data_IF_169155996643
#
_entry.id   IF_169155996643
#
_cell.length_a   1.000
_cell.length_b   1.000
_cell.length_c   1.000
_cell.angle_alpha   90.00
_cell.angle_beta   90.00
_cell.angle_gamma   90.00
#
_symmetry.space_group_name_H-M   'P 1'
#
loop_
_entity.id
_entity.type
_entity.pdbx_description
1 polymer ?
#
# COMPACT_ATOMS: atom_id res chain seq x y z
N UNK A 1 5.95 17.04 -8.83
CA UNK A 1 5.20 17.25 -10.54
C UNK A 1 4.64 19.14 -10.48
N UNK A 2 4.91 19.53 -11.35
CA UNK A 2 4.45 20.97 -11.68
C UNK A 2 3.26 21.04 -12.48
N UNK A 3 2.12 21.95 -12.13
CA UNK A 3 0.92 22.22 -12.75
C UNK A 3 0.79 24.00 -13.17
N UNK A 4 0.56 23.74 -14.07
CA UNK A 4 0.44 25.30 -14.72
C UNK A 4 -0.34 25.15 -16.51
N UNK A 5 -0.90 26.78 -16.66
CA UNK A 5 -1.37 27.10 -17.81
C UNK A 5 -0.10 27.79 -18.66
N UNK A 6 0.88 27.50 -18.33
CA UNK A 6 2.26 28.15 -19.27
C UNK A 6 3.86 28.77 -18.61
N UNK A 7 4.99 28.31 -19.49
CA UNK A 7 5.82 28.75 -19.24
C UNK A 7 6.90 29.60 -19.72
N UNK A 8 7.40 30.79 -19.40
CA UNK A 8 7.52 31.70 -20.37
C UNK A 8 9.38 31.32 -20.37
N UNK A 9 9.82 30.60 -20.10
CA UNK A 9 11.05 30.60 -19.48
C UNK A 9 10.95 28.56 -19.03
N UNK A 10 12.46 27.98 -19.83
CA UNK A 10 12.89 27.08 -19.26
C UNK A 10 13.76 26.35 -18.31
N UNK A 11 14.02 28.02 -17.30
CA UNK A 11 14.51 27.36 -15.83
C UNK A 11 15.81 26.98 -16.12
N UNK A 12 16.49 26.12 -16.77
CA UNK A 12 18.01 25.56 -17.11
C UNK A 12 18.38 25.82 -15.70
N UNK A 13 19.06 27.14 -15.41
CA UNK A 13 19.89 27.55 -14.19
C UNK A 13 19.49 26.64 -12.50
N UNK A 14 18.28 26.19 -12.45
CA UNK A 14 17.61 26.26 -11.33
C UNK A 14 17.73 24.64 -11.37
N UNK A 15 17.75 23.75 -12.25
CA UNK A 15 17.68 22.63 -12.71
C UNK A 15 19.51 22.01 -12.64
N UNK A 16 20.70 22.86 -13.22
CA UNK A 16 21.68 22.72 -13.36
C UNK A 16 22.29 22.83 -11.93
N UNK A 17 21.93 23.91 -11.11
CA UNK A 17 21.86 23.94 -9.62
C UNK A 17 21.78 22.79 -8.42
N UNK A 18 20.35 22.20 -9.04
CA UNK A 18 19.71 21.36 -7.76
C UNK A 18 19.86 20.05 -8.08
N UNK A 19 19.94 19.55 -9.14
CA UNK A 19 19.40 18.25 -9.67
C UNK A 19 20.16 17.80 -11.26
N UNK A 20 21.20 18.18 -11.48
CA UNK A 20 22.29 17.86 -12.57
C UNK A 20 23.47 18.40 -11.63
N UNK A 21 24.46 16.73 -12.28
CA UNK A 21 24.50 16.42 -13.35
C UNK A 21 23.85 14.38 -12.86
N UNK A 22 23.44 14.46 -11.97
CA UNK A 22 22.73 13.29 -11.48
C UNK A 22 21.56 12.77 -12.21
N UNK A 23 19.82 13.44 -12.04
CA UNK A 23 18.95 13.72 -12.15
C UNK A 23 18.29 12.91 -11.65
N UNK A 24 18.42 12.83 -9.99
CA UNK A 24 17.55 12.16 -9.35
C UNK A 24 16.16 12.44 -8.95
N UNK A 25 15.64 13.55 -9.32
CA UNK A 25 14.61 14.36 -8.74
C UNK A 25 13.97 14.05 -10.41
N UNK A 26 12.87 13.41 -10.49
CA UNK A 26 12.05 13.16 -11.93
C UNK A 26 11.00 14.64 -11.45
N UNK A 27 10.83 15.19 -13.27
CA UNK A 27 10.20 16.27 -13.33
C UNK A 27 8.53 15.95 -14.15
N UNK A 28 7.73 15.97 -13.53
CA UNK A 28 6.59 15.94 -14.76
C UNK A 28 5.60 17.28 -14.32
N UNK A 29 5.34 17.71 -16.24
CA UNK A 29 4.89 18.94 -16.20
C UNK A 29 3.61 18.91 -16.90
N UNK A 30 2.53 19.57 -15.84
CA UNK A 30 0.69 19.14 -16.59
C UNK A 30 0.72 20.91 -17.08
N UNK A 31 0.27 20.54 -18.33
CA UNK A 31 -0.38 22.09 -19.11
C UNK A 31 -1.75 22.24 -19.06
N UNK A 32 -2.25 23.04 -18.44
CA UNK A 32 -3.36 22.97 -18.17
C UNK A 32 -3.92 24.18 -19.17
N UNK A 33 -5.23 23.84 -20.02
CA UNK A 33 -5.71 25.06 -21.16
C UNK A 33 -5.80 24.14 -22.08
N UNK A 34 -6.52 25.03 -22.77
CA UNK A 34 -6.54 24.73 -24.75
C UNK A 34 -5.72 25.23 -25.41
N UNK A 35 -4.80 25.92 -24.73
CA UNK A 35 -4.04 26.90 -25.51
C UNK A 35 -2.62 26.41 -25.23
N UNK A 36 -1.73 25.62 -26.12
CA UNK A 36 -0.56 25.17 -26.51
C UNK A 36 0.45 26.56 -26.44
N UNK A 37 0.54 27.68 -26.16
CA UNK A 37 1.64 28.74 -26.56
C UNK A 37 3.04 28.71 -26.01
N UNK A 38 3.36 28.05 -24.83
CA UNK A 38 4.50 28.02 -24.09
C UNK A 38 4.45 26.02 -23.93
N UNK A 39 4.11 25.44 -24.82
CA UNK A 39 3.96 24.18 -24.30
C UNK A 39 5.41 23.34 -24.34
N UNK A 40 6.27 23.65 -25.50
CA UNK A 40 7.45 23.87 -25.43
C UNK A 40 8.48 23.77 -24.50
N UNK A 41 8.38 25.27 -24.05
CA UNK A 41 9.37 24.69 -23.08
C UNK A 41 8.95 23.97 -21.85
N UNK A 42 7.64 23.57 -21.59
CA UNK A 42 7.27 22.58 -20.21
C UNK A 42 7.73 21.13 -20.82
N UNK A 43 7.64 20.96 -21.82
CA UNK A 43 8.08 19.81 -22.27
C UNK A 43 9.83 19.27 -22.15
N UNK A 44 10.80 20.37 -22.54
CA UNK A 44 12.04 20.40 -22.33
C UNK A 44 12.43 20.62 -20.64
N UNK A 45 11.37 21.03 -19.87
CA UNK A 45 11.93 20.90 -18.59
C UNK A 45 11.34 19.45 -18.08
N UNK A 46 10.39 18.42 -18.53
CA UNK A 46 10.08 17.40 -18.17
C UNK A 46 11.37 16.33 -18.97
N UNK A 47 11.44 16.51 -20.30
CA UNK A 47 12.30 15.64 -21.09
C UNK A 47 13.68 15.59 -20.42
N UNK A 48 14.40 17.10 -20.12
CA UNK A 48 15.43 17.15 -19.57
C UNK A 48 15.80 16.11 -18.59
N UNK A 49 15.02 16.33 -17.49
CA UNK A 49 14.72 16.07 -16.17
C UNK A 49 14.04 13.95 -15.80
N UNK A 50 13.93 13.37 -16.74
CA UNK A 50 13.36 11.70 -16.95
C UNK A 50 12.32 11.81 -16.50
N UNK A 51 11.49 13.50 -16.73
CA UNK A 51 9.88 12.56 -16.81
C UNK A 51 9.52 12.81 -17.66
N UNK A 52 7.58 13.48 -17.72
CA UNK A 52 6.50 13.47 -18.37
C UNK A 52 5.91 14.62 -18.40
N UNK A 53 5.70 15.24 -20.03
CA UNK A 53 4.48 16.05 -20.17
C UNK A 53 3.68 15.69 -20.95
N UNK A 54 2.53 16.21 -20.35
CA UNK A 54 1.01 15.74 -20.87
C UNK A 54 0.36 17.31 -20.52
N UNK A 55 -0.93 17.30 -21.43
CA UNK A 55 -1.88 18.57 -21.75
C UNK A 55 -3.01 18.04 -21.60
N UNK A 56 -3.76 18.94 -20.41
CA UNK A 56 -4.71 19.04 -20.02
C UNK A 56 -5.99 19.86 -20.52
N UNK A 57 -6.74 19.55 -21.46
CA UNK A 57 -7.51 20.50 -22.48
C UNK A 57 -9.01 20.55 -21.65
N UNK A 58 -9.30 19.83 -21.25
CA UNK A 58 -10.72 19.08 -20.45
C UNK A 58 -10.52 18.58 -19.61
N UNK A 59 -12.04 18.61 -18.88
CA UNK A 59 -11.92 17.53 -17.55
C UNK A 59 -12.35 16.09 -17.16
N UNK A 60 -12.46 15.87 -19.06
CA UNK A 60 -12.27 14.36 -19.15
C UNK A 60 -11.73 13.83 -19.19
N UNK A 61 -10.14 14.69 -19.94
CA UNK A 61 -8.88 14.05 -20.24
C UNK A 61 -7.85 14.05 -18.86
N UNK A 62 -8.49 14.58 -17.59
CA UNK A 62 -7.64 14.65 -16.58
C UNK A 62 -7.26 13.37 -16.05
N UNK A 63 -8.22 12.19 -16.36
CA UNK A 63 -8.53 11.39 -15.22
C UNK A 63 -6.91 9.91 -16.24
N UNK A 64 -7.36 10.40 -17.40
CA UNK A 64 -6.05 9.38 -18.23
C UNK A 64 -4.68 10.48 -18.22
N UNK A 65 -4.73 11.52 -18.57
CA UNK A 65 -3.65 12.28 -18.66
C UNK A 65 -2.28 11.80 -17.45
N UNK A 66 -3.57 12.15 -15.81
CA UNK A 66 -2.44 12.09 -14.90
C UNK A 66 -2.61 10.60 -14.55
N UNK A 67 -2.74 9.46 -14.46
CA UNK A 67 -2.36 8.69 -14.53
C UNK A 67 -1.39 7.81 -15.47
N UNK A 68 -0.67 9.24 -16.59
CA UNK A 68 0.27 8.40 -16.99
C UNK A 68 2.16 8.38 -16.55
N UNK A 69 1.76 9.43 -15.20
CA UNK A 69 3.23 9.07 -14.38
C UNK A 69 3.41 7.83 -14.48
N UNK A 70 2.14 7.46 -13.91
CA UNK A 70 2.99 5.36 -13.80
C UNK A 70 3.68 4.92 -14.42
N UNK A 71 3.13 4.90 -16.11
CA UNK A 71 3.64 4.09 -16.99
C UNK A 71 5.47 4.97 -16.65
N UNK A 72 5.72 6.15 -16.12
CA UNK A 72 7.51 6.48 -16.08
C UNK A 72 7.94 6.09 -14.99
N UNK A 73 6.71 5.49 -13.76
CA UNK A 73 7.48 5.67 -12.56
C UNK A 73 7.79 3.94 -12.35
N UNK A 74 7.08 3.17 -13.09
CA UNK A 74 7.34 1.86 -13.51
C UNK A 74 8.15 1.70 -13.97
N UNK A 75 9.05 2.16 -15.47
CA UNK A 75 9.70 1.86 -16.13
C UNK A 75 10.95 0.92 -15.36
N UNK A 76 12.15 1.69 -14.71
CA UNK A 76 13.07 0.94 -13.27
C UNK A 76 12.89 -0.18 -13.22
N UNK A 77 11.66 -0.80 -12.32
CA UNK A 77 11.21 -1.77 -12.30
C UNK A 77 10.77 -3.00 -13.24
N UNK A 78 10.70 -2.19 -14.17
CA UNK A 78 9.92 -3.11 -15.32
C UNK A 78 12.02 -4.04 -16.02
N UNK A 79 12.44 -3.01 -16.15
CA UNK A 79 14.16 -3.32 -16.90
C UNK A 79 14.90 -4.56 -15.79
N UNK A 80 14.26 -4.17 -14.42
CA UNK A 80 14.86 -4.75 -13.34
C UNK A 80 14.43 -6.41 -12.84
N UNK A 81 13.32 -6.14 -13.73
CA UNK A 81 12.14 -7.54 -13.56
C UNK A 81 12.10 -8.05 -12.18
N UNK A 82 12.24 -7.23 -11.19
CA UNK A 82 11.62 -7.68 -9.92
C UNK A 82 10.41 -7.98 -9.65
N UNK A 83 9.84 -8.82 -9.36
CA UNK A 83 8.46 -9.10 -8.95
C UNK A 83 8.21 -9.20 -7.43
N UNK A 84 8.33 -7.58 -6.93
CA UNK A 84 7.30 -7.42 -5.35
C UNK A 84 6.22 -7.53 -5.22
N UNK A 85 5.62 -8.29 -4.32
CA UNK A 85 4.63 -8.74 -3.71
C UNK A 85 4.05 -7.74 -2.64
N UNK A 86 3.18 -7.35 -2.63
CA UNK A 86 2.68 -6.17 -1.83
C UNK A 86 1.45 -6.59 -1.44
N UNK A 87 0.94 -6.08 -0.45
CA UNK A 87 -0.38 -6.41 0.22
C UNK A 87 -0.49 -4.93 0.50
N UNK A 88 -2.70 -4.75 0.17
CA UNK A 88 -3.28 -3.68 0.25
C UNK A 88 -3.46 -3.67 1.54
N UNK A 89 -3.87 -2.09 1.90
CA UNK A 89 -5.03 -2.23 3.59
C UNK A 89 -6.18 -2.94 3.45
N UNK A 90 -6.67 -3.18 4.66
CA UNK A 90 -8.07 -3.95 5.04
C UNK A 90 -9.07 -3.14 3.44
N UNK A 91 -9.66 -3.43 3.07
CA UNK A 91 -10.72 -2.42 2.13
C UNK A 91 -12.07 -3.64 2.10
N UNK A 92 -13.40 -2.83 2.00
CA UNK A 92 -14.41 -3.79 1.82
C UNK A 92 -14.82 -3.69 0.48
N UNK A 93 -15.14 -4.91 -0.06
CA UNK A 93 -15.66 -5.14 -1.44
C UNK A 93 -17.23 -5.38 -1.51
N UNK A 94 -17.54 -3.98 -2.28
CA UNK A 94 -19.28 -3.97 -2.61
C UNK A 94 -19.70 -4.74 -3.86
N UNK A 95 -18.43 -4.70 -4.32
CA UNK A 95 -18.87 -5.40 -5.70
C UNK A 95 -19.25 -6.99 -6.23
N UNK A 96 -18.32 -7.44 -5.82
CA UNK A 96 -18.36 -9.24 -5.57
C UNK A 96 -19.95 -9.60 -4.98
N UNK A 97 -20.76 -10.34 -5.68
CA UNK A 97 -21.51 -10.82 -5.38
C UNK A 97 -21.88 -12.28 -4.45
N UNK A 98 -20.37 -12.57 -4.46
CA UNK A 98 -20.07 -13.42 -3.54
C UNK A 98 -19.78 -12.71 -2.01
N UNK A 99 -19.21 -11.18 -2.07
CA UNK A 99 -19.03 -10.66 -0.81
C UNK A 99 -20.47 -10.03 -0.35
N UNK A 100 -21.51 -10.45 -0.90
CA UNK A 100 -22.82 -9.74 -1.00
C UNK A 100 -23.64 -10.61 -0.15
N UNK A 101 -23.44 -12.18 -0.97
CA UNK A 101 -23.92 -13.73 -0.15
C UNK A 101 -23.41 -13.90 1.10
N UNK A 102 -21.89 -13.60 1.28
CA UNK A 102 -21.23 -13.69 2.73
C UNK A 102 -21.82 -12.34 3.90
N UNK A 103 -22.32 -11.49 3.15
CA UNK A 103 -22.42 -10.29 4.04
C UNK A 103 -23.98 -10.13 4.37
N UNK A 104 -24.80 -11.33 3.72
CA UNK A 104 -26.55 -11.21 4.05
C UNK A 104 -26.95 -12.38 5.26
N UNK A 105 -25.50 -13.09 5.43
CA UNK A 105 -25.45 -14.35 6.84
C UNK A 105 -24.53 -13.78 7.99
N UNK A 106 -24.06 -12.51 7.68
CA UNK A 106 -22.88 -12.14 8.46
C UNK A 106 -21.92 -11.27 8.53
N UNK A 107 -22.57 -9.73 7.55
CA UNK A 107 -22.24 -8.72 7.82
C UNK A 107 -20.80 -8.27 6.44
N UNK A 108 -20.74 -7.01 6.19
CA UNK A 108 -19.45 -6.93 5.40
C UNK A 108 -18.26 -7.73 5.92
N UNK A 109 -17.52 -8.16 4.92
CA UNK A 109 -16.36 -8.67 4.85
C UNK A 109 -15.37 -7.71 4.63
N UNK A 110 -14.39 -7.75 5.17
CA UNK A 110 -13.05 -6.65 5.21
C UNK A 110 -12.27 -7.56 4.39
N UNK A 111 -11.40 -7.45 3.35
CA UNK A 111 -11.05 -8.10 2.28
C UNK A 111 -8.73 -7.18 2.09
N UNK A 112 -8.26 -7.75 2.05
CA UNK A 112 -7.11 -7.49 1.57
C UNK A 112 -6.82 -7.91 0.23
N UNK A 113 -5.72 -7.14 -0.49
CA UNK A 113 -5.38 -7.76 -1.95
C UNK A 113 -3.76 -8.12 -2.22
N UNK A 114 -3.68 -9.03 -2.48
CA UNK A 114 -2.05 -9.72 -2.67
C UNK A 114 -1.87 -9.40 -4.07
N UNK A 115 -0.74 -7.88 -4.27
CA UNK A 115 -0.34 -7.66 -5.47
C UNK A 115 0.11 -7.89 -6.01
N UNK A 116 0.90 -8.42 -7.56
CA UNK A 116 2.05 -8.37 -8.04
C UNK A 116 1.67 -7.84 -9.16
N UNK A 117 3.49 -7.18 -9.89
CA UNK A 117 3.23 -6.47 -11.39
C UNK A 117 3.54 -7.44 -12.44
N UNK A 118 3.30 -7.49 -13.23
CA UNK A 118 3.37 -8.25 -14.61
C UNK A 118 4.23 -8.01 -15.71
N UNK A 119 5.31 -8.28 -16.16
CA UNK A 119 6.35 -8.23 -17.35
C UNK A 119 6.21 -8.82 -18.24
N UNK A 120 6.21 -7.79 -19.24
CA UNK A 120 6.71 -9.03 -20.79
C UNK A 120 8.00 -9.20 -20.66
N UNK A 121 8.35 -10.48 -21.24
CA UNK A 121 9.58 -11.33 -21.01
C UNK A 121 10.37 -10.76 -22.67
N UNK A 122 9.67 -10.18 -23.60
CA UNK A 122 10.54 -9.42 -25.05
C UNK A 122 11.39 -8.34 -24.61
N UNK A 123 12.70 -8.61 -25.59
CA UNK A 123 13.68 -7.40 -25.30
C UNK A 123 12.90 -6.34 -25.67
N UNK A 124 12.24 -5.88 -26.60
CA UNK A 124 11.75 -4.76 -27.27
C UNK A 124 11.10 -4.07 -26.24
N UNK A 125 9.93 -4.86 -25.39
CA UNK A 125 9.14 -4.50 -24.12
C UNK A 125 9.89 -4.28 -23.20
N UNK A 126 11.52 -4.63 -22.61
CA UNK A 126 12.05 -4.67 -21.73
C UNK A 126 12.94 -3.09 -21.65
N UNK A 127 13.25 -3.10 -23.54
CA UNK A 127 13.85 -1.76 -23.47
C UNK A 127 12.95 -0.51 -23.35
N UNK A 128 11.82 -0.95 -23.35
CA UNK A 128 11.01 0.63 -23.24
C UNK A 128 10.31 0.62 -21.65
N UNK A 129 10.66 -0.53 -20.83
CA UNK A 129 9.98 -0.70 -19.58
C UNK A 129 8.51 -0.67 -19.47
N UNK A 130 7.95 -1.39 -20.40
CA UNK A 130 6.37 -0.87 -20.58
C UNK A 130 5.90 -2.08 -19.29
N UNK A 131 5.33 -1.86 -18.57
CA UNK A 131 3.91 -2.45 -17.55
C UNK A 131 2.90 -3.16 -18.49
N UNK A 132 2.98 -4.09 -18.21
CA UNK A 132 1.58 -5.26 -18.94
C UNK A 132 0.46 -4.77 -17.84
N UNK A 133 0.52 -5.04 -16.45
CA UNK A 133 -0.48 -4.59 -15.85
C UNK A 133 0.14 -5.38 -14.13
N UNK A 134 -0.96 -5.00 -13.24
CA UNK A 134 -1.00 -6.14 -12.03
C UNK A 134 -1.71 -6.99 -12.08
N UNK A 135 -1.47 -8.14 -11.31
CA UNK A 135 -2.31 -9.32 -10.89
C UNK A 135 -2.57 -9.15 -9.36
N UNK A 136 -3.38 -9.02 -8.98
CA UNK A 136 -4.49 -9.25 -7.71
C UNK A 136 -4.91 -10.56 -7.29
N UNK A 137 -4.78 -10.98 -5.80
CA UNK A 137 -5.71 -11.91 -5.48
C UNK A 137 -6.71 -11.58 -4.06
N UNK A 138 -7.89 -11.52 -3.81
CA UNK A 138 -8.37 -11.27 -2.48
C UNK A 138 -8.51 -12.21 -1.68
N UNK A 139 -7.84 -12.26 -0.42
CA UNK A 139 -7.92 -12.30 0.64
C UNK A 139 -8.61 -12.09 2.06
N UNK A 140 -9.82 -12.61 2.02
CA UNK A 140 -10.76 -12.38 3.29
C UNK A 140 -10.16 -12.72 4.76
N UNK A 141 -10.20 -11.06 5.59
CA UNK A 141 -9.58 -11.15 6.41
C UNK A 141 -9.84 -12.06 7.70
N UNK A 142 -11.52 -12.49 7.51
CA UNK A 142 -11.74 -14.12 8.10
C UNK A 142 -10.39 -14.85 8.29
N UNK A 143 -10.40 -15.66 7.19
CA UNK A 143 -9.28 -16.36 6.61
C UNK A 143 -7.91 -16.82 6.96
N UNK A 144 -7.47 -15.42 7.57
CA UNK A 144 -6.51 -15.01 8.18
C UNK A 144 -6.61 -14.99 9.84
N UNK A 145 -7.78 -14.71 10.40
CA UNK A 145 -7.94 -14.71 11.32
C UNK A 145 -8.25 -16.28 12.08
N UNK A 146 -8.50 -17.50 10.76
CA UNK A 146 -8.74 -18.76 11.06
C UNK A 146 -7.57 -19.28 11.12
N UNK A 147 -6.17 -18.78 10.98
CA UNK A 147 -5.24 -19.81 11.15
C UNK A 147 -4.21 -19.14 12.67
N UNK A 148 -5.08 -18.28 13.69
CA UNK A 148 -4.95 -17.55 14.32
C UNK A 148 -5.61 -18.80 15.48
N UNK A 149 -4.63 -19.62 16.48
CA UNK A 149 -5.27 -20.54 18.00
C UNK A 149 -6.21 -19.51 18.60
N UNK A 150 -7.34 -18.97 18.37
CA UNK A 150 -8.12 -18.52 19.79
C UNK A 150 -8.20 -18.91 20.80
N UNK A 151 -8.22 -20.75 20.41
CA UNK A 151 -8.32 -20.84 21.99
C UNK A 151 -7.30 -21.27 22.76
N UNK A 152 -6.05 -20.90 22.91
CA UNK A 152 -4.94 -20.96 23.15
C UNK A 152 -4.96 -19.17 23.86
N UNK A 153 -5.24 -18.49 23.25
CA UNK A 153 -4.90 -16.79 23.82
C UNK A 153 -5.70 -16.20 25.75
N UNK A 154 -6.44 -17.27 25.97
CA UNK A 154 -6.84 -17.02 27.20
C UNK A 154 -8.55 -16.36 26.97
N UNK A 155 -9.16 -15.73 28.50
CA UNK A 155 -10.46 -15.34 27.77
C UNK A 155 -10.26 -13.68 27.40
N UNK A 156 -9.24 -12.90 27.62
CA UNK A 156 -8.84 -11.69 27.41
C UNK A 156 -7.82 -11.28 26.26
N UNK A 157 -7.54 -12.85 25.63
CA UNK A 157 -6.55 -12.66 24.94
C UNK A 157 -7.61 -12.25 23.35
N UNK A 158 -6.77 -11.68 22.58
CA UNK A 158 -7.31 -11.38 21.20
C UNK A 158 -5.67 -11.03 20.44
N UNK A 159 -5.85 -11.46 18.66
CA UNK A 159 -5.04 -11.31 18.11
C UNK A 159 -5.28 -10.05 17.48
N UNK A 160 -4.59 -9.20 17.12
CA UNK A 160 -4.75 -8.23 15.58
C UNK A 160 -3.30 -7.91 15.21
N UNK A 161 -3.98 -7.74 13.89
CA UNK A 161 -2.36 -7.60 12.53
C UNK A 161 -2.50 -5.93 12.51
N UNK A 162 -1.40 -5.73 12.14
CA UNK A 162 -0.84 -4.27 11.75
C UNK A 162 -0.25 -4.35 10.27
N UNK A 163 -0.52 -3.50 9.56
CA UNK A 163 0.37 -3.49 8.18
C UNK A 163 1.55 -2.09 8.72
N UNK A 164 2.70 -2.21 7.68
CA UNK A 164 3.85 -1.79 8.28
C UNK A 164 3.84 0.21 8.26
N UNK A 165 2.59 0.56 7.57
CA UNK A 165 2.59 2.28 8.16
C UNK A 165 1.56 2.54 8.86
N UNK A 166 1.30 1.20 10.00
CA UNK A 166 0.82 1.25 11.54
C UNK A 166 -1.07 1.33 11.28
N UNK A 167 -1.52 0.95 10.08
CA UNK A 167 -2.75 0.57 10.15
C UNK A 167 -3.51 -0.34 10.35
N UNK A 168 -4.54 -0.74 11.07
CA UNK A 168 -5.13 -2.16 11.57
C UNK A 168 -5.58 -2.51 10.52
N UNK A 169 -4.95 -3.89 10.43
CA UNK A 169 -5.86 -4.71 9.59
C UNK A 169 -6.75 -5.74 10.02
N UNK A 170 -7.13 -6.60 11.31
CA UNK A 170 -8.08 -7.09 12.02
C UNK A 170 -7.72 -6.61 13.86
N UNK A 171 -8.83 -5.80 13.92
CA UNK A 171 -9.06 -5.21 15.49
C UNK A 171 -10.24 -6.06 16.10
N UNK A 172 -10.22 -6.67 17.44
CA UNK A 172 -12.26 -6.90 17.94
C UNK A 172 -12.55 -5.33 17.90
N UNK A 173 -12.48 -4.38 17.98
CA UNK A 173 -12.74 -3.05 18.12
C UNK A 173 -12.91 -2.38 17.01
N UNK A 174 -12.20 -3.17 15.56
CA UNK A 174 -12.02 -2.27 14.29
C UNK A 174 -13.60 -2.39 13.84
N UNK A 175 -14.09 -1.41 13.92
CA UNK A 175 -15.69 -1.05 13.13
C UNK A 175 -15.72 -0.72 12.39
N UNK A 176 -15.87 -1.39 10.50
CA UNK A 176 -16.46 -0.87 9.30
C UNK A 176 -17.34 0.41 8.92
N UNK A 177 -18.50 -0.05 10.00
CA UNK A 177 -19.88 0.23 9.71
C UNK A 177 -19.66 1.34 11.37
N UNK A 178 -20.95 2.35 10.35
CA UNK A 178 -21.98 3.28 11.06
C UNK A 178 -22.23 2.06 12.04
N UNK A 179 -23.06 2.85 12.98
CA UNK A 179 -23.39 2.03 14.52
C UNK A 179 -24.59 1.16 14.06
N UNK A 180 -24.68 -0.37 14.75
CA UNK A 180 -25.84 -1.22 14.05
C UNK A 180 -27.41 -0.46 13.96
N UNK A 181 -27.35 -0.47 12.69
CA UNK A 181 -28.42 -0.31 11.62
C UNK A 181 -28.52 0.89 10.38
N UNK A 182 -27.29 1.26 10.58
CA UNK A 182 -27.08 1.92 9.23
C UNK A 182 -26.20 1.38 8.44
N UNK A 183 -26.11 0.79 7.53
CA UNK A 183 -25.43 0.00 6.15
C UNK A 183 -24.38 1.16 5.86
N UNK A 184 -24.02 2.32 6.45
CA UNK A 184 -23.09 3.31 5.52
C UNK A 184 -21.61 2.59 6.67
N UNK A 185 -20.87 2.84 5.47
CA UNK A 185 -19.65 2.65 6.14
C UNK A 185 -19.30 4.16 6.75
N UNK A 186 -17.84 3.62 7.83
CA UNK A 186 -17.47 4.46 8.71
C UNK A 186 -16.52 5.25 7.42
N UNK A 187 -16.60 6.99 7.36
CA UNK A 187 -15.38 7.29 6.85
C UNK A 187 -13.91 7.14 7.12
N UNK A 188 -13.16 6.87 6.47
CA UNK A 188 -11.57 6.30 6.79
C UNK A 188 -11.73 5.18 7.65
N UNK A 189 -12.39 4.65 7.12
CA UNK A 189 -12.21 2.70 8.15
C UNK A 189 -11.07 2.30 7.77
N UNK A 190 -10.20 2.21 6.60
CA UNK A 190 -9.26 2.03 6.14
C UNK A 190 -7.48 2.12 6.63
N UNK A 191 -7.90 3.48 7.22
CA UNK A 191 -6.91 4.29 7.48
C UNK A 191 -6.90 4.51 9.27
N UNK A 192 -7.25 2.91 10.24
CA UNK A 192 -7.14 3.60 11.50
C UNK A 192 -6.02 2.81 11.85
N UNK A 193 -5.16 3.76 12.84
CA UNK A 193 -4.46 3.39 13.83
C UNK A 193 -4.92 2.48 15.24
N UNK A 194 -4.08 2.09 15.47
CA UNK A 194 -4.02 1.25 17.14
C UNK A 194 -4.23 2.56 18.61
N UNK A 195 -3.86 3.60 18.18
CA UNK A 195 -4.21 5.15 19.09
C UNK A 195 -5.30 4.85 19.12
N UNK A 196 -6.37 5.03 18.10
CA UNK A 196 -7.83 5.44 17.87
C UNK A 196 -8.42 4.21 18.07
N UNK A 197 -8.07 2.64 18.57
CA UNK A 197 -8.62 1.96 18.70
C UNK A 197 -8.51 0.99 20.73
N UNK A 198 -7.28 1.71 21.06
CA UNK A 198 -6.41 0.67 21.97
C UNK A 198 -6.08 2.40 22.84
N UNK A 199 -5.97 2.27 24.01
CA UNK A 199 -5.66 3.27 25.31
C UNK A 199 -4.36 3.31 24.91
N UNK A 200 -3.69 4.46 24.90
CA UNK A 200 -1.87 4.88 24.98
C UNK A 200 -1.90 4.28 26.17
N UNK A 201 -1.11 3.64 26.28
CA UNK A 201 -0.55 2.95 28.05
C UNK A 201 0.47 4.46 27.96
N UNK A 202 0.33 5.97 28.48
CA UNK A 202 1.13 6.92 29.20
C UNK A 202 1.97 6.86 30.01
N UNK A 203 2.41 5.57 30.84
CA UNK A 203 2.90 5.78 32.40
C UNK A 203 4.08 5.09 32.31
N UNK A 204 4.94 6.19 32.33
CA UNK A 204 6.60 5.88 32.92
C UNK A 204 6.70 5.26 33.70
N UNK A 205 7.69 3.66 33.47
CA UNK A 205 8.41 2.84 34.38
C UNK A 205 7.96 2.76 35.64
N UNK A 206 7.08 1.89 35.45
CA UNK A 206 6.61 1.28 37.16
C UNK A 206 7.70 -0.07 37.05
N UNK A 207 8.39 0.31 37.86
CA UNK A 207 8.74 -0.67 38.36
C UNK A 207 7.87 -2.16 39.07
N UNK A 208 8.23 -3.57 37.73
CA UNK A 208 7.99 -4.84 38.32
C UNK A 208 9.42 -5.38 39.48
N UNK A 209 8.85 -5.55 40.77
CA UNK A 209 9.89 -6.06 41.38
C UNK A 209 10.36 -7.38 40.68
N UNK A 210 11.72 -7.83 40.24
CA UNK A 210 11.99 -9.26 39.51
C UNK A 210 11.86 -10.57 40.59
N UNK A 211 11.09 -11.21 40.39
CA UNK A 211 10.38 -12.18 40.94
C UNK A 211 10.01 -13.18 39.76
N UNK A 212 11.34 -13.38 39.42
CA UNK A 212 11.41 -15.03 39.23
C UNK A 212 11.10 -15.32 37.79
N UNK A 213 11.61 -15.41 36.81
CA UNK A 213 11.47 -16.48 35.63
C UNK A 213 12.34 -17.03 36.06
N UNK A 214 11.85 -18.51 36.57
CA UNK A 214 12.03 -19.76 37.05
C UNK A 214 11.67 -20.38 35.45
N UNK A 215 13.11 -20.66 34.83
CA UNK A 215 13.27 -21.54 33.37
C UNK A 215 12.16 -22.98 32.80
N UNK A 216 11.05 -22.03 32.90
CA UNK A 216 10.13 -23.12 31.86
C UNK A 216 9.83 -22.82 30.64
N UNK A 217 10.56 -23.03 30.44
CA UNK A 217 9.67 -23.25 29.03
C UNK A 217 9.80 -22.51 27.67
N UNK A 218 10.98 -21.81 27.27
CA UNK A 218 11.25 -21.17 26.03
C UNK A 218 10.95 -22.19 24.88
N UNK A 219 9.76 -22.01 24.58
CA UNK A 219 9.23 -22.50 23.22
C UNK A 219 9.47 -21.83 22.17
N UNK A 220 11.04 -21.69 22.11
CA UNK A 220 11.81 -20.75 20.84
C UNK A 220 10.76 -21.96 19.66
N UNK A 221 9.41 -21.07 19.02
CA UNK A 221 9.73 -21.61 17.73
C UNK A 221 10.66 -21.13 17.02
N UNK A 222 11.31 -21.94 16.21
CA UNK A 222 12.29 -22.03 15.49
C UNK A 222 11.23 -21.23 14.20
N UNK A 223 12.11 -20.37 13.83
CA UNK A 223 11.99 -19.55 12.40
C UNK A 223 11.51 -20.51 11.16
N UNK A 224 11.97 -21.35 11.81
CA UNK A 224 11.71 -22.62 10.58
C UNK A 224 10.55 -23.26 10.32
N UNK A 225 9.69 -22.79 11.17
CA UNK A 225 7.99 -23.20 10.49
C UNK A 225 7.21 -22.33 9.64
N UNK A 226 7.50 -20.77 9.83
CA UNK A 226 6.80 -20.09 8.94
C UNK A 226 7.59 -19.85 7.71
N UNK A 227 9.07 -20.56 7.47
CA UNK A 227 9.42 -20.83 6.33
C UNK A 227 8.89 -22.39 5.38
N UNK A 228 9.15 -23.05 6.12
CA UNK A 228 8.33 -24.38 5.89
C UNK A 228 6.84 -24.58 4.62
N UNK A 229 5.61 -23.79 5.63
CA UNK A 229 4.77 -23.39 4.59
C UNK A 229 4.44 -22.60 3.63
N UNK A 230 5.32 -21.72 3.74
CA UNK A 230 5.76 -20.61 1.96
C UNK A 230 6.88 -20.98 1.30
N UNK A 231 7.44 -22.31 1.67
CA UNK A 231 8.70 -22.57 0.64
C UNK A 231 8.31 -23.21 -0.60
N UNK A 232 6.71 -22.94 -0.69
CA UNK A 232 6.65 -23.20 -2.40
C UNK A 232 6.34 -22.79 -3.56
N UNK A 233 6.33 -21.16 -2.93
CA UNK A 233 6.36 -20.24 -4.26
C UNK A 233 6.59 -18.65 -3.39
N UNK A 234 8.17 -18.78 -4.38
CA UNK A 234 8.07 -17.07 -4.05
C UNK A 234 8.30 -16.26 -2.56
N UNK A 235 9.48 -15.96 -2.42
CA UNK A 235 10.51 -15.06 -1.58
C UNK A 235 9.65 -13.83 -1.26
N UNK A 236 8.78 -13.61 -0.17
CA UNK A 236 8.28 -12.59 -0.15
C UNK A 236 8.78 -12.15 1.15
N UNK A 237 8.95 -10.72 0.93
CA UNK A 237 9.54 -10.28 2.02
C UNK A 237 9.00 -10.07 3.08
N UNK A 238 8.92 -10.11 4.75
CA UNK A 238 8.47 -10.29 5.82
C UNK A 238 7.75 -8.84 5.84
N UNK A 239 6.43 -8.09 5.91
CA UNK A 239 6.27 -6.73 6.22
C UNK A 239 5.22 -7.17 6.95
N UNK A 240 4.89 -8.43 7.95
CA UNK A 240 3.97 -8.21 8.91
C UNK A 240 4.72 -9.22 10.56
N UNK A 241 4.59 -8.01 11.26
CA UNK A 241 5.25 -7.93 12.47
C UNK A 241 3.46 -8.63 13.21
N UNK A 242 3.23 -9.85 13.61
CA UNK A 242 2.55 -9.99 14.73
C UNK A 242 3.16 -9.98 15.75
N UNK A 243 2.45 -8.57 16.19
CA UNK A 243 2.88 -8.52 17.77
C UNK A 243 1.55 -9.61 18.28
N UNK A 244 1.87 -9.76 19.75
CA UNK A 244 0.78 -10.46 20.53
C UNK A 244 1.02 -9.47 21.71
N UNK A 245 0.06 -9.12 21.93
CA UNK A 245 -0.41 -8.25 23.31
C UNK A 245 -1.40 -9.20 23.97
N UNK A 246 -0.46 -9.24 25.34
CA UNK A 246 -0.98 -10.19 26.15
C UNK A 246 -0.97 -9.16 27.72
N UNK A 247 -2.28 -8.36 27.71
CA UNK A 247 -2.77 -8.15 28.97
C UNK A 247 -3.07 -8.62 30.03
#
# INVERSE_FOLDING_TARGET
>A
MLITDGAVDTYDTIFAKYNWPDRKVRIFTYLIGREAAFADNLKWMACANKGFFTQISTLADVQENVMEYLHVLSRPKVIDQEHDVVWTEAYIDSTLPQAQKLADDQGLVLMTTVAMPVFSKQNETRSKGILLGVVGTDVPVKELLKTIPKYKLGIHGYAFAITNNGYILTHPELRPLYEEGKKRRKPNYSSVDLSEVEWEDRDDVDTWPPEGCEDNGLFSWHWEVISLLLAGTVAARPATCLLWAVS
#
